data_IF_798370216967
#
_entry.id   IF_798370216967
#
_cell.length_a   1.000
_cell.length_b   1.000
_cell.length_c   1.000
_cell.angle_alpha   90.00
_cell.angle_beta   90.00
_cell.angle_gamma   90.00
#
_symmetry.space_group_name_H-M   'P 1'
#
loop_
_entity.id
_entity.type
_entity.pdbx_description
1 polymer ?
#
# COMPACT_ATOMS: atom_id res chain seq x y z
N UNK A 1 9.96 -105.48 54.01
CA UNK A 1 11.17 -103.99 54.56
C UNK A 1 10.40 -102.69 54.49
N UNK A 2 10.65 -102.09 55.45
CA UNK A 2 10.05 -100.81 56.07
C UNK A 2 9.57 -99.79 55.34
N UNK A 3 8.57 -98.74 56.06
CA UNK A 3 8.95 -97.56 56.28
C UNK A 3 8.67 -96.87 57.66
N UNK A 4 9.66 -97.12 58.65
CA UNK A 4 9.35 -96.55 60.00
C UNK A 4 9.68 -94.91 59.61
N UNK A 5 8.14 -94.25 59.28
CA UNK A 5 8.03 -92.78 59.25
C UNK A 5 8.23 -91.98 60.98
N UNK A 6 9.14 -91.83 60.30
CA UNK A 6 10.18 -90.09 61.22
C UNK A 6 9.34 -89.29 62.10
N UNK A 7 8.91 -89.09 63.26
CA UNK A 7 7.85 -88.01 63.83
C UNK A 7 8.41 -86.40 63.16
N UNK A 8 9.30 -85.94 62.27
CA UNK A 8 10.23 -85.16 61.66
C UNK A 8 9.29 -85.10 60.43
N UNK A 9 9.31 -86.17 59.45
CA UNK A 9 8.71 -86.08 58.12
C UNK A 9 6.77 -85.83 58.42
N UNK A 10 6.19 -85.71 59.14
CA UNK A 10 4.96 -85.90 59.34
C UNK A 10 4.57 -84.00 59.88
N UNK A 11 5.58 -83.83 60.42
CA UNK A 11 5.94 -82.29 60.49
C UNK A 11 6.33 -81.26 59.90
N UNK A 12 7.30 -82.24 58.98
CA UNK A 12 7.98 -81.56 57.49
C UNK A 12 6.76 -81.00 56.65
N UNK A 13 5.50 -82.26 56.38
CA UNK A 13 4.52 -82.57 55.32
C UNK A 13 3.42 -81.63 55.83
N UNK A 14 3.32 -81.36 57.33
CA UNK A 14 2.43 -80.22 57.66
C UNK A 14 2.81 -78.72 57.40
N UNK A 15 4.24 -78.54 57.53
CA UNK A 15 4.78 -77.29 57.13
C UNK A 15 4.71 -76.95 55.67
N UNK A 16 4.73 -78.06 55.11
CA UNK A 16 4.90 -78.10 53.26
C UNK A 16 3.42 -77.84 52.73
N UNK A 17 2.08 -78.51 53.47
CA UNK A 17 1.20 -78.11 53.30
C UNK A 17 0.65 -76.86 53.41
N UNK A 18 1.12 -76.40 54.68
CA UNK A 18 0.39 -74.75 54.97
C UNK A 18 1.49 -74.32 54.03
N UNK A 19 2.63 -73.78 53.47
CA UNK A 19 3.38 -73.63 52.63
C UNK A 19 2.59 -73.60 51.34
N UNK A 20 2.06 -74.29 50.90
CA UNK A 20 1.75 -74.85 49.54
C UNK A 20 0.28 -74.11 50.21
N UNK A 21 -0.89 -74.08 50.53
CA UNK A 21 -1.61 -72.92 50.90
C UNK A 21 -1.64 -71.65 51.19
N UNK A 22 -0.34 -71.35 51.78
CA UNK A 22 -0.41 -69.83 51.40
C UNK A 22 0.42 -69.25 50.10
N UNK A 23 1.30 -70.35 49.54
CA UNK A 23 1.75 -70.39 47.83
C UNK A 23 0.35 -69.81 46.79
N UNK A 24 -0.39 -70.71 47.36
CA UNK A 24 -1.68 -70.64 46.52
C UNK A 24 -2.57 -69.55 46.54
N UNK A 25 -2.85 -69.31 47.65
CA UNK A 25 -3.18 -67.85 48.38
C UNK A 25 -2.76 -66.70 48.25
N UNK A 26 -1.62 -66.46 48.14
CA UNK A 26 -0.88 -65.25 47.48
C UNK A 26 -0.73 -65.69 45.73
N UNK A 27 -1.16 -66.56 44.95
CA UNK A 27 -1.29 -66.61 43.39
C UNK A 27 -2.41 -65.91 43.58
N UNK A 28 -3.60 -66.96 44.05
CA UNK A 28 -5.11 -65.83 44.08
C UNK A 28 -4.74 -64.64 44.65
N UNK A 29 -4.36 -64.34 46.03
CA UNK A 29 -4.60 -63.05 45.69
C UNK A 29 -3.59 -61.96 44.91
N UNK A 30 -2.41 -62.82 44.09
CA UNK A 30 -1.38 -61.39 43.08
C UNK A 30 -2.43 -61.67 41.94
N UNK A 31 -3.13 -62.48 41.07
CA UNK A 31 -3.91 -62.46 40.23
C UNK A 31 -5.42 -61.44 40.71
N UNK A 32 -6.15 -61.36 41.67
CA UNK A 32 -6.83 -60.76 42.01
C UNK A 32 -6.50 -59.61 41.94
N UNK A 33 -5.19 -58.86 42.60
CA UNK A 33 -4.78 -57.30 42.16
C UNK A 33 -4.47 -57.45 41.11
N UNK A 34 -4.07 -58.15 40.42
CA UNK A 34 -4.03 -58.04 38.62
C UNK A 34 -5.06 -57.46 38.07
N UNK A 35 -5.80 -57.72 38.16
CA UNK A 35 -7.42 -57.86 37.84
C UNK A 35 -7.93 -56.51 37.85
N UNK A 36 -7.63 -56.51 39.67
CA UNK A 36 -8.46 -54.55 40.60
C UNK A 36 -7.45 -53.81 39.76
N UNK A 37 -6.01 -53.74 39.72
CA UNK A 37 -5.59 -52.90 39.47
C UNK A 37 -4.74 -53.16 38.32
N UNK A 38 -4.18 -53.66 37.61
CA UNK A 38 -3.02 -53.57 36.39
C UNK A 38 -4.06 -53.53 35.52
N UNK A 39 -5.16 -54.28 35.03
CA UNK A 39 -5.94 -53.80 34.18
C UNK A 39 -6.63 -52.89 33.88
N UNK A 40 -7.14 -52.17 34.87
CA UNK A 40 -7.19 -50.79 34.49
C UNK A 40 -6.33 -49.81 34.22
N UNK A 41 -5.03 -49.72 35.26
CA UNK A 41 -4.09 -49.17 35.18
C UNK A 41 -3.51 -49.04 33.42
N UNK A 42 -3.41 -50.20 32.48
CA UNK A 42 -3.02 -50.35 31.38
C UNK A 42 -4.11 -49.34 30.43
N UNK A 43 -5.26 -49.79 30.56
CA UNK A 43 -6.96 -49.30 29.99
C UNK A 43 -6.22 -47.60 29.97
N UNK A 44 -5.89 -47.03 31.31
CA UNK A 44 -5.33 -45.51 31.84
C UNK A 44 -4.23 -45.15 30.71
N UNK A 45 -3.41 -45.96 30.95
CA UNK A 45 -1.94 -45.58 30.34
C UNK A 45 -2.15 -45.55 28.81
N UNK A 46 -2.99 -46.58 27.94
CA UNK A 46 -3.55 -46.72 26.85
C UNK A 46 -4.02 -45.44 25.71
N UNK A 47 -5.13 -45.16 27.00
CA UNK A 47 -5.81 -43.88 26.81
C UNK A 47 -5.22 -42.52 26.76
N UNK A 48 -4.06 -42.56 27.71
CA UNK A 48 -2.89 -41.69 28.14
C UNK A 48 -2.41 -41.43 26.92
N UNK A 49 -1.08 -42.71 26.11
CA UNK A 49 -0.58 -42.80 24.84
C UNK A 49 -1.97 -41.98 23.47
N UNK A 50 -3.08 -42.59 23.42
CA UNK A 50 -3.21 -42.43 22.78
C UNK A 50 -3.86 -40.12 22.33
N UNK A 51 -3.91 -39.64 23.80
CA UNK A 51 -4.00 -38.68 23.93
C UNK A 51 -3.16 -37.83 23.56
N UNK A 52 -1.43 -38.02 23.97
CA UNK A 52 -0.05 -37.68 23.41
C UNK A 52 0.00 -37.82 22.12
N UNK A 53 -0.65 -38.99 21.24
CA UNK A 53 -0.52 -39.25 20.08
C UNK A 53 -1.72 -37.92 19.07
N UNK A 54 -2.51 -37.34 19.98
CA UNK A 54 -3.39 -36.74 19.57
C UNK A 54 -2.41 -35.07 19.50
N UNK A 55 -2.15 -34.56 20.29
CA UNK A 55 -1.04 -33.17 20.19
C UNK A 55 -0.21 -32.86 19.12
N UNK A 56 -0.21 -33.81 18.14
CA UNK A 56 0.29 -33.26 16.98
C UNK A 56 -0.14 -32.41 15.95
N UNK A 57 -1.05 -31.54 16.74
CA UNK A 57 -1.55 -30.27 16.28
C UNK A 57 -0.66 -29.47 16.04
N UNK A 58 -0.13 -29.22 14.65
CA UNK A 58 0.37 -27.55 13.94
C UNK A 58 -0.36 -26.90 14.90
N UNK A 59 0.52 -26.27 15.62
CA UNK A 59 0.15 -24.56 15.96
C UNK A 59 0.02 -23.87 14.79
N UNK A 60 -1.12 -23.65 13.83
CA UNK A 60 -0.93 -22.24 13.45
C UNK A 60 -1.17 -21.53 14.28
N UNK A 61 0.02 -20.65 14.22
CA UNK A 61 0.16 -19.33 14.17
C UNK A 61 -0.80 -18.71 13.81
N UNK A 62 -2.25 -18.45 13.82
CA UNK A 62 -2.69 -17.23 13.15
C UNK A 62 -2.44 -15.80 13.35
N UNK A 63 -1.62 -15.25 12.56
CA UNK A 63 -1.41 -13.95 12.08
C UNK A 63 -2.11 -12.95 12.15
N UNK A 64 -2.68 -11.93 13.12
CA UNK A 64 -3.32 -11.23 13.21
C UNK A 64 -3.22 -9.63 13.05
N UNK A 65 -1.97 -9.48 12.80
CA UNK A 65 -1.36 -8.04 12.46
C UNK A 65 -1.45 -7.38 11.37
N UNK A 66 -2.39 -6.17 11.02
CA UNK A 66 -2.52 -5.66 10.09
C UNK A 66 -0.89 -5.21 9.36
N UNK A 67 -0.80 -5.42 8.18
CA UNK A 67 0.23 -4.80 7.41
C UNK A 67 0.11 -3.15 7.86
N UNK A 68 1.15 -2.63 7.77
CA UNK A 68 1.04 -0.73 7.42
C UNK A 68 0.04 -0.51 5.98
N UNK A 69 -0.17 1.04 6.22
CA UNK A 69 -0.88 1.25 4.81
C UNK A 69 0.08 1.97 3.79
N UNK A 70 -0.72 1.44 2.63
CA UNK A 70 0.23 1.56 1.38
C UNK A 70 1.01 3.24 1.26
N UNK A 71 1.81 3.51 0.94
CA UNK A 71 2.50 4.66 0.51
C UNK A 71 2.49 4.81 -0.84
N UNK A 72 2.10 5.69 -1.71
CA UNK A 72 2.13 6.43 -2.87
C UNK A 72 3.20 6.97 -3.07
N UNK A 73 3.94 7.40 -4.20
CA UNK A 73 4.69 8.15 -4.88
C UNK A 73 3.97 9.30 -5.19
N UNK A 74 4.80 10.20 -4.77
CA UNK A 74 4.01 12.10 -5.28
C UNK A 74 3.86 12.22 -6.94
N UNK A 75 1.91 12.47 -6.92
CA UNK A 75 1.43 12.69 -8.13
C UNK A 75 1.60 14.25 -8.35
N UNK A 76 1.26 14.54 -9.33
CA UNK A 76 0.68 16.02 -9.73
C UNK A 76 -0.52 16.42 -9.32
N UNK A 77 -0.63 17.47 -8.55
CA UNK A 77 -2.03 17.89 -8.37
C UNK A 77 -2.67 18.73 -9.70
N UNK A 78 -2.30 19.23 -10.50
CA UNK A 78 -2.72 19.12 -11.76
C UNK A 78 -2.42 18.60 -13.03
N UNK A 79 -3.33 18.13 -14.12
CA UNK A 79 -2.32 17.15 -15.17
C UNK A 79 -3.78 17.47 -16.02
N UNK A 80 -2.88 18.02 -17.41
CA UNK A 80 -3.74 17.36 -18.74
C UNK A 80 -4.04 16.40 -19.35
N UNK A 81 -3.41 14.76 -18.62
CA UNK A 81 -3.28 13.62 -19.22
C UNK A 81 -4.46 12.87 -18.37
N UNK A 82 -5.85 12.49 -19.54
CA UNK A 82 -6.43 11.14 -18.53
C UNK A 82 -6.38 10.14 -18.31
N UNK A 83 -5.01 9.80 -18.22
CA UNK A 83 -4.56 8.66 -17.34
C UNK A 83 -3.32 9.03 -16.83
N UNK A 84 -3.45 8.39 -15.63
CA UNK A 84 -2.73 8.47 -14.42
C UNK A 84 -1.64 7.06 -14.30
N UNK A 85 -0.30 6.77 -13.98
CA UNK A 85 0.15 6.12 -13.19
C UNK A 85 0.47 6.23 -11.93
N UNK A 86 -0.15 5.09 -10.52
CA UNK A 86 0.22 5.14 -9.57
C UNK A 86 1.14 4.45 -9.23
N UNK A 87 2.37 4.38 -8.10
CA UNK A 87 3.11 4.06 -8.26
C UNK A 87 2.72 3.99 -6.32
N UNK A 88 3.40 2.82 -5.65
CA UNK A 88 3.63 2.87 -4.65
C UNK A 88 4.30 1.86 -3.68
N UNK A 89 4.25 1.73 -2.39
CA UNK A 89 5.07 0.51 -1.89
C UNK A 89 4.09 0.10 -0.48
N UNK A 90 3.76 -1.21 -0.37
CA UNK A 90 3.17 -1.88 1.11
C UNK A 90 4.38 -2.99 1.48
N UNK A 91 3.88 -4.10 1.80
CA UNK A 91 4.25 -4.63 2.33
C UNK A 91 4.20 -5.82 1.66
N UNK A 92 5.49 -6.44 0.84
CA UNK A 92 6.18 -7.37 0.07
C UNK A 92 5.08 -8.54 -0.47
N UNK A 93 4.33 -8.82 -1.24
CA UNK A 93 3.47 -9.86 -2.01
C UNK A 93 2.09 -9.17 -0.99
N UNK A 94 1.92 -8.51 -0.63
CA UNK A 94 0.30 -7.70 -0.17
C UNK A 94 -0.59 -7.58 -1.40
N UNK A 95 -1.87 -7.88 -1.52
CA UNK A 95 -3.03 -7.21 -1.75
C UNK A 95 -3.13 -5.48 -1.86
N UNK A 96 -3.28 -4.83 -2.54
CA UNK A 96 -3.60 -3.40 -2.46
C UNK A 96 -4.75 -2.95 -2.94
N UNK A 97 -5.85 -2.47 -2.15
CA UNK A 97 -7.03 -2.33 -2.56
C UNK A 97 -7.18 -0.70 -3.17
N UNK A 98 -7.19 -0.68 -3.85
CA UNK A 98 -7.33 0.86 -4.37
C UNK A 98 -8.64 1.68 -4.56
N UNK A 99 -8.92 2.17 -3.97
CA UNK A 99 -10.39 3.83 -3.91
C UNK A 99 -10.15 4.64 -4.95
N UNK A 100 -10.59 4.86 -5.92
CA UNK A 100 -10.28 5.34 -6.78
C UNK A 100 -11.66 6.05 -7.49
N UNK A 101 -12.21 7.67 -7.29
CA UNK A 101 -13.69 8.48 -7.81
C UNK A 101 -14.84 6.96 -7.15
N UNK A 102 -14.73 6.77 -6.09
CA UNK A 102 -15.60 5.68 -5.40
C UNK A 102 -15.44 4.15 -6.28
N UNK A 103 -14.59 4.04 -7.18
CA UNK A 103 -14.38 2.65 -8.02
C UNK A 103 -13.35 2.07 -7.20
N UNK A 104 -13.72 0.82 -6.83
CA UNK A 104 -12.26 0.04 -6.27
C UNK A 104 -11.58 -0.71 -7.34
N UNK A 105 -10.30 -0.76 -7.12
CA UNK A 105 -9.38 -2.08 -8.07
C UNK A 105 -8.32 -2.78 -6.98
N UNK A 106 -7.85 -3.59 -7.27
CA UNK A 106 -6.71 -4.53 -6.81
C UNK A 106 -5.43 -4.88 -7.59
N UNK A 107 -4.39 -4.03 -6.69
CA UNK A 107 -3.54 -4.95 -7.47
C UNK A 107 -2.19 -5.14 -6.57
N UNK A 108 -1.27 -6.45 -7.09
CA UNK A 108 -0.33 -7.10 -5.58
C UNK A 108 0.62 -6.21 -6.20
N UNK A 109 1.27 -6.47 -4.73
CA UNK A 109 2.72 -5.80 -4.61
C UNK A 109 3.45 -6.69 -5.00
N UNK A 110 4.97 -6.59 -5.30
CA UNK A 110 6.04 -7.66 -6.04
C UNK A 110 6.66 -7.64 -4.78
N UNK A 111 7.57 -8.82 -5.07
CA UNK A 111 8.67 -9.21 -3.82
C UNK A 111 9.35 -8.31 -3.10
N UNK A 112 9.82 -7.05 -3.39
CA UNK A 112 9.98 -5.54 -2.89
C UNK A 112 9.11 -4.57 -2.37
N UNK A 113 7.75 -5.27 -2.52
CA UNK A 113 6.68 -4.26 -1.90
C UNK A 113 6.26 -3.09 -3.14
N UNK A 114 6.51 -2.98 -4.07
CA UNK A 114 6.28 -1.74 -4.97
C UNK A 114 5.03 -2.39 -5.96
N UNK A 115 4.06 -1.56 -5.98
CA UNK A 115 2.59 -2.24 -6.72
C UNK A 115 2.66 -0.09 -7.92
N UNK A 116 2.23 -0.73 -8.97
CA UNK A 116 1.93 0.39 -9.63
C UNK A 116 0.00 -0.10 -10.48
N UNK A 117 -0.54 1.08 -10.82
CA UNK A 117 -1.88 0.71 -11.18
C UNK A 117 -2.22 1.69 -12.07
N UNK A 118 -2.36 1.85 -13.23
CA UNK A 118 -2.97 3.28 -14.14
C UNK A 118 -4.31 3.07 -14.22
N UNK A 119 -4.87 4.12 -14.22
CA UNK A 119 -6.37 4.65 -14.15
C UNK A 119 -6.75 6.15 -14.85
N UNK A 120 -7.74 5.74 -15.24
CA UNK A 120 -8.68 7.33 -16.27
C UNK A 120 -9.20 7.93 -14.93
N UNK A 121 -8.64 9.19 -15.16
CA UNK A 121 -9.42 10.82 -14.75
C UNK A 121 -11.03 10.89 -14.93
N UNK A 122 -11.64 11.14 -13.98
CA UNK A 122 -13.07 12.04 -14.58
C UNK A 122 -12.32 13.19 -14.51
N UNK A 123 -13.29 14.43 -15.31
CA UNK A 123 -13.38 15.94 -15.24
C UNK A 123 -13.32 16.06 -13.30
N UNK A 124 -12.18 16.93 -13.66
CA UNK A 124 -12.11 17.77 -12.50
C UNK A 124 -11.48 17.41 -11.57
N UNK A 125 -12.03 17.16 -10.48
CA UNK A 125 -11.62 16.33 -8.62
C UNK A 125 -11.19 14.80 -8.89
N UNK A 126 -10.55 14.40 -8.78
CA UNK A 126 -10.18 12.81 -8.39
C UNK A 126 -9.63 12.57 -7.33
N UNK A 127 -9.99 11.66 -6.69
CA UNK A 127 -9.61 11.09 -5.24
C UNK A 127 -9.21 9.56 -5.13
N UNK A 128 -8.01 9.42 -4.59
CA UNK A 128 -7.06 8.27 -4.49
C UNK A 128 -6.87 7.98 -3.31
N UNK A 129 -7.06 6.63 -2.57
CA UNK A 129 -7.01 6.28 -1.40
C UNK A 129 -7.12 4.48 -1.66
N UNK A 130 -5.84 4.34 -0.58
CA UNK A 130 -5.81 2.09 -0.45
C UNK A 130 -5.66 2.11 0.56
N UNK A 131 -5.83 0.78 0.93
CA UNK A 131 -5.52 -0.39 1.45
C UNK A 131 -4.74 -1.60 1.01
N UNK A 132 -3.97 -2.43 2.13
CA UNK A 132 -3.22 -3.35 2.01
C UNK A 132 -3.77 -4.45 3.13
N UNK A 133 -3.90 -5.82 2.33
CA UNK A 133 -4.24 -7.15 3.04
C UNK A 133 -2.76 -7.70 2.82
N UNK A 134 -2.62 -8.10 3.61
CA UNK A 134 -1.80 -9.37 3.93
C UNK A 134 -2.10 -10.73 3.59
N UNK A 135 -0.98 -11.97 3.81
CA UNK A 135 -1.20 -13.07 3.24
C UNK A 135 -1.98 -14.04 4.25
N UNK A 136 -2.05 -13.58 5.44
CA UNK A 136 -2.85 -13.88 6.51
C UNK A 136 -4.27 -13.46 6.31
N UNK A 137 -5.01 -12.26 5.53
CA UNK A 137 -6.36 -11.64 5.18
C UNK A 137 -6.17 -10.55 6.12
N UNK A 138 -5.09 -10.00 7.14
CA UNK A 138 -5.21 -8.58 7.92
C UNK A 138 -5.06 -7.55 6.85
N UNK A 139 -6.01 -6.48 7.38
CA UNK A 139 -6.13 -5.10 6.75
C UNK A 139 -5.66 -4.12 7.34
N UNK A 140 -4.91 -3.13 6.53
CA UNK A 140 -4.01 -2.24 7.40
C UNK A 140 -5.82 -0.89 7.14
N UNK A 141 -5.06 0.02 8.14
CA UNK A 141 -5.77 1.45 7.98
C UNK A 141 -5.73 2.13 6.58
N UNK A 142 -6.28 3.09 6.52
CA UNK A 142 -6.54 3.67 4.84
C UNK A 142 -4.79 4.24 5.01
N UNK A 143 -4.42 4.35 3.74
CA UNK A 143 -3.58 5.44 3.19
C UNK A 143 -3.87 7.12 3.25
N UNK A 144 -2.64 7.64 3.20
CA UNK A 144 -3.03 9.30 2.72
C UNK A 144 -3.92 9.22 1.64
N UNK A 145 -5.09 10.26 1.76
CA UNK A 145 -5.71 10.70 0.45
C UNK A 145 -4.98 11.56 -0.34
N UNK A 146 -5.04 11.56 -1.69
CA UNK A 146 -4.04 11.94 -2.79
C UNK A 146 -5.25 12.48 -3.82
N UNK A 147 -5.56 14.08 -3.97
CA UNK A 147 -6.13 14.36 -4.67
C UNK A 147 -5.54 15.06 -6.33
N UNK A 148 -6.24 14.55 -7.42
CA UNK A 148 -5.79 14.88 -8.64
C UNK A 148 -6.76 15.94 -9.44
N UNK A 149 -6.26 16.70 -10.31
CA UNK A 149 -7.58 17.74 -10.79
C UNK A 149 -7.13 17.59 -12.28
N UNK A 150 -7.85 16.93 -13.10
CA UNK A 150 -7.78 16.96 -14.53
C UNK A 150 -8.24 18.07 -14.83
N UNK A 151 -7.67 19.27 -15.98
CA UNK A 151 -7.78 20.30 -16.21
C UNK A 151 -7.15 20.17 -17.81
N UNK A 152 -7.72 20.14 -18.85
CA UNK A 152 -7.46 19.86 -20.31
C UNK A 152 -7.51 21.29 -21.36
N UNK A 153 -8.06 22.52 -20.46
CA UNK A 153 -8.23 23.80 -21.02
C UNK A 153 -7.20 24.58 -20.63
N UNK A 154 -6.89 25.42 -21.83
CA UNK A 154 -5.57 26.08 -22.31
C UNK A 154 -6.24 27.62 -21.29
N UNK A 155 -5.19 28.06 -20.86
CA UNK A 155 -5.20 29.50 -20.15
C UNK A 155 -5.36 30.59 -21.34
N UNK A 156 -6.38 31.42 -20.24
CA UNK A 156 -6.73 32.45 -21.42
C UNK A 156 -5.41 33.40 -21.71
N UNK A 157 -5.40 34.39 -22.49
CA UNK A 157 -4.38 35.14 -22.90
C UNK A 157 -4.75 36.60 -23.73
N UNK A 158 -4.89 37.70 -23.15
CA UNK A 158 -4.66 38.74 -24.22
C UNK A 158 -3.78 39.99 -24.44
N UNK A 159 -3.71 40.22 -25.19
CA UNK A 159 -2.55 41.21 -25.04
C UNK A 159 -3.49 42.91 -25.70
N UNK A 160 -3.35 43.63 -24.50
CA UNK A 160 -4.17 44.73 -24.52
C UNK A 160 -3.58 45.88 -25.31
N UNK A 161 -2.11 46.18 -25.13
CA UNK A 161 -0.79 46.64 -25.49
C UNK A 161 0.06 46.41 -25.97
N UNK A 162 1.28 46.98 -27.13
CA UNK A 162 0.29 47.42 -27.90
C UNK A 162 -0.64 46.81 -28.86
N UNK A 163 -1.21 47.26 -29.94
CA UNK A 163 -2.38 46.16 -31.21
C UNK A 163 -1.23 46.18 -31.70
N UNK A 164 -1.65 44.65 -32.31
CA UNK A 164 -0.94 43.83 -33.43
C UNK A 164 -0.63 44.98 -34.60
N UNK A 165 0.35 45.01 -35.37
CA UNK A 165 0.74 45.63 -35.96
C UNK A 165 1.04 47.13 -36.14
N UNK A 166 1.34 47.76 -34.56
CA UNK A 166 1.29 48.58 -34.67
C UNK A 166 3.00 49.48 -34.80
N UNK A 167 2.97 50.79 -35.43
CA UNK A 167 4.09 51.45 -36.17
C UNK A 167 4.49 52.38 -34.72
N UNK A 168 5.76 52.24 -34.35
CA UNK A 168 6.59 53.49 -33.60
C UNK A 168 7.55 54.50 -34.48
N UNK A 169 7.15 55.38 -34.22
CA UNK A 169 8.28 56.57 -34.89
C UNK A 169 9.25 57.28 -33.77
N UNK A 170 10.10 57.48 -34.67
CA UNK A 170 11.31 58.95 -34.01
C UNK A 170 12.35 58.12 -32.66
N UNK A 171 13.28 58.83 -32.52
CA UNK A 171 14.33 57.71 -31.43
C UNK A 171 13.47 57.92 -30.03
N UNK A 172 12.68 58.72 -29.77
CA UNK A 172 11.45 58.68 -27.95
C UNK A 172 10.96 57.32 -28.25
N UNK A 173 10.41 56.80 -29.24
CA UNK A 173 9.89 55.63 -29.01
C UNK A 173 10.27 54.44 -29.35
N UNK A 174 11.42 54.21 -28.94
CA UNK A 174 12.32 52.93 -28.97
C UNK A 174 12.19 51.95 -27.67
N UNK A 175 11.37 52.29 -26.80
CA UNK A 175 11.20 51.84 -25.40
C UNK A 175 9.34 51.38 -25.90
N UNK A 176 8.69 50.45 -25.71
CA UNK A 176 7.28 50.29 -25.16
C UNK A 176 6.93 49.23 -24.26
N UNK A 177 5.58 49.29 -23.68
CA UNK A 177 4.90 48.58 -22.32
C UNK A 177 4.18 47.53 -23.22
N UNK A 178 4.54 46.06 -23.14
CA UNK A 178 3.42 45.28 -23.45
C UNK A 178 2.64 45.13 -22.24
N UNK A 179 1.74 45.36 -22.26
CA UNK A 179 0.22 44.85 -21.39
C UNK A 179 -0.65 43.98 -21.76
N UNK A 180 -0.80 42.93 -20.87
CA UNK A 180 -1.88 42.24 -21.14
C UNK A 180 -2.38 41.78 -20.10
N UNK A 181 -3.04 40.28 -20.03
CA UNK A 181 -3.98 40.07 -18.94
C UNK A 181 -4.15 37.95 -19.51
N UNK A 182 -4.09 37.35 -18.45
CA UNK A 182 -3.55 36.00 -18.37
C UNK A 182 -4.70 35.35 -17.17
N UNK A 183 -5.14 34.16 -17.79
CA UNK A 183 -5.68 33.39 -16.42
C UNK A 183 -4.86 33.95 -14.98
N UNK A 184 -5.58 33.53 -14.09
CA UNK A 184 -4.84 33.46 -12.40
C UNK A 184 -3.67 32.59 -12.37
N UNK A 185 -2.88 32.68 -11.41
CA UNK A 185 -1.63 31.54 -11.48
C UNK A 185 -1.23 31.39 -12.87
N UNK A 186 -1.40 31.47 -13.97
CA UNK A 186 -0.40 31.11 -15.26
C UNK A 186 0.70 31.97 -14.96
N UNK A 187 1.41 31.05 -15.60
CA UNK A 187 3.44 31.53 -15.83
C UNK A 187 3.21 31.87 -17.25
N UNK A 188 3.39 33.29 -17.24
CA UNK A 188 3.39 34.31 -18.78
C UNK A 188 5.00 34.42 -18.67
N UNK A 189 5.50 33.94 -20.11
CA UNK A 189 6.99 34.11 -21.09
C UNK A 189 6.61 35.22 -22.18
N UNK A 190 7.78 36.14 -21.84
CA UNK A 190 7.77 37.04 -23.86
C UNK A 190 8.86 36.60 -23.52
N UNK A 191 9.04 35.78 -24.93
CA UNK A 191 10.87 35.63 -25.91
C UNK A 191 11.34 34.93 -24.87
N UNK A 192 10.99 34.28 -24.26
CA UNK A 192 11.43 33.34 -23.26
C UNK A 192 11.85 34.01 -21.67
N UNK A 193 11.43 35.24 -21.72
CA UNK A 193 11.38 35.78 -19.85
C UNK A 193 10.37 35.70 -19.67
N UNK A 194 10.47 35.12 -18.08
CA UNK A 194 9.37 35.07 -17.04
C UNK A 194 8.71 36.66 -17.02
N UNK A 195 7.66 36.70 -17.03
CA UNK A 195 6.26 37.93 -16.20
C UNK A 195 5.92 37.44 -15.41
N UNK A 196 5.83 38.49 -14.63
CA UNK A 196 5.02 38.45 -12.96
C UNK A 196 3.54 38.76 -13.70
N UNK A 197 2.72 37.66 -13.09
CA UNK A 197 0.98 38.26 -13.32
C UNK A 197 0.92 38.70 -11.80
N UNK A 198 0.05 39.87 -12.51
CA UNK A 198 -0.76 40.16 -10.65
C UNK A 198 -1.38 39.36 -10.13
N UNK A 199 -2.57 39.55 -9.13
CA UNK A 199 -3.66 39.12 -8.68
C UNK A 199 -4.69 38.75 -9.35
N UNK A 200 -4.71 40.02 -10.59
CA UNK A 200 -5.96 40.53 -11.43
C UNK A 200 -5.59 39.60 -12.44
N UNK A 201 -4.49 38.86 -13.14
CA UNK A 201 -4.61 38.20 -14.15
C UNK A 201 -3.71 39.01 -15.05
N UNK A 202 -3.48 40.34 -14.46
CA UNK A 202 -2.92 41.33 -15.47
C UNK A 202 -1.12 41.42 -15.56
N UNK A 203 -0.79 41.73 -16.44
CA UNK A 203 0.55 41.27 -16.69
C UNK A 203 1.88 42.88 -17.60
N UNK A 204 2.66 42.93 -17.10
CA UNK A 204 3.25 44.14 -17.75
C UNK A 204 4.82 44.00 -17.95
N UNK A 205 5.40 44.30 -19.33
CA UNK A 205 6.96 44.15 -19.99
C UNK A 205 8.03 45.01 -20.66
N UNK A 206 7.98 46.07 -20.26
CA UNK A 206 9.00 46.60 -20.29
C UNK A 206 10.06 46.10 -21.44
N UNK A 207 9.90 47.16 -22.86
CA UNK A 207 11.07 46.07 -23.66
C UNK A 207 11.35 47.39 -24.93
N UNK A 208 12.79 47.01 -25.35
CA UNK A 208 13.67 47.55 -26.37
C UNK A 208 13.35 47.38 -27.87
N UNK A 209 13.10 48.01 -28.74
CA UNK A 209 12.56 47.99 -30.12
C UNK A 209 13.64 48.35 -31.10
N UNK A 210 13.62 47.16 -31.99
CA UNK A 210 15.25 47.30 -33.08
C UNK A 210 14.15 47.91 -33.57
N UNK A 211 15.64 48.80 -34.57
CA UNK A 211 14.81 49.28 -36.33
C UNK A 211 14.10 48.14 -37.22
N UNK A 212 13.05 48.22 -37.75
CA UNK A 212 12.35 47.50 -38.64
C UNK A 212 11.04 46.45 -37.61
N UNK A 213 10.46 45.66 -37.96
CA UNK A 213 9.90 44.71 -37.37
C UNK A 213 10.23 43.88 -36.28
N UNK A 214 9.96 44.01 -34.99
CA UNK A 214 9.94 43.25 -33.75
C UNK A 214 8.84 42.51 -33.51
N UNK A 215 9.43 41.15 -32.84
CA UNK A 215 8.61 39.82 -32.83
C UNK A 215 8.51 39.49 -31.71
N UNK A 216 7.13 39.45 -30.93
CA UNK A 216 7.21 38.84 -29.31
C UNK A 216 6.49 37.63 -29.67
N UNK A 217 6.94 36.61 -29.29
CA UNK A 217 6.09 35.27 -28.57
C UNK A 217 5.69 35.70 -27.01
N UNK A 218 4.66 35.27 -26.85
CA UNK A 218 3.53 35.87 -25.26
C UNK A 218 2.98 34.47 -25.31
N UNK A 219 3.76 33.65 -24.07
CA UNK A 219 3.15 31.92 -23.87
C UNK A 219 2.95 32.32 -22.69
N UNK A 220 1.35 31.74 -22.14
CA UNK A 220 0.90 31.55 -20.88
C UNK A 220 0.70 30.17 -21.08
N UNK A 221 1.17 29.58 -19.42
CA UNK A 221 0.77 28.04 -19.13
C UNK A 221 0.02 28.39 -17.50
N UNK A 222 -0.40 27.11 -17.48
CA UNK A 222 -1.14 26.58 -16.34
C UNK A 222 -0.43 25.42 -15.25
N UNK A 223 -1.40 25.35 -14.31
CA UNK A 223 -0.39 24.38 -12.93
C UNK A 223 -0.79 22.54 -14.10
N UNK A 224 -1.89 22.44 -14.83
CA UNK A 224 -1.64 20.80 -15.84
C UNK A 224 -1.03 21.07 -16.66
N UNK A 225 -0.38 22.47 -17.25
CA UNK A 225 0.48 22.37 -18.44
C UNK A 225 -0.16 22.54 -19.89
N UNK A 226 -1.36 22.94 -19.65
CA UNK A 226 -1.97 23.47 -20.73
C UNK A 226 -1.43 25.04 -21.44
N UNK A 227 -0.84 25.28 -22.66
CA UNK A 227 -0.60 26.35 -23.15
C UNK A 227 -1.36 27.22 -24.03
N UNK A 228 -1.63 28.46 -23.78
CA UNK A 228 -1.73 29.20 -25.16
C UNK A 228 -0.69 30.53 -25.66
N UNK A 229 -0.58 30.47 -26.54
CA UNK A 229 0.59 31.53 -27.61
C UNK A 229 -0.14 32.50 -28.46
N UNK A 230 0.35 33.54 -28.47
CA UNK A 230 0.25 34.84 -29.34
C UNK A 230 1.15 35.19 -30.06
N UNK A 231 1.28 35.90 -30.72
CA UNK A 231 2.62 36.80 -31.54
C UNK A 231 2.28 37.66 -31.74
N UNK A 232 2.85 39.21 -31.22
CA UNK A 232 2.34 40.68 -31.61
C UNK A 232 3.51 41.10 -32.14
N UNK A 233 3.34 41.76 -33.15
CA UNK A 233 4.47 42.12 -33.80
C UNK A 233 3.94 43.54 -33.80
N UNK A 234 5.54 44.66 -33.92
CA UNK A 234 5.43 46.35 -34.53
C UNK A 234 6.84 46.66 -34.92
N UNK A 235 6.68 47.50 -35.50
CA UNK A 235 7.78 48.11 -36.27
C UNK A 235 7.70 49.12 -35.77
N UNK A 236 9.03 49.97 -35.76
CA UNK A 236 10.27 50.83 -35.51
C UNK A 236 10.74 51.48 -36.02
N UNK A 237 10.59 52.95 -36.50
CA UNK A 237 11.19 53.60 -37.40
C UNK A 237 12.00 54.94 -36.86
N UNK A 238 13.04 54.80 -36.56
CA UNK A 238 13.54 55.64 -35.94
C UNK A 238 13.52 57.52 -36.54
#
# INVERSE_FOLDING_TARGET
MPYQYSRRIRTEEKKNIRKARLFIFLTILLLALFFVFGIPSIAKFAAFLTEIRRTNTKIEVSDNTPPPPPRFEPLPEFTKEDKVEISGQTEAGAIVKLFVNNKEAEVIANNQGHFNYTFTLNDRENTLQAKSVDQAGNESSDSDKITVFLDKDAPTLTINKPEDGSQFYGANEHQIVIEGASEEDAAVNINSRMVVVENDGSFSLYTTLSEGENSFSIKTRDKAGNETEKTLKVTFNP
#
